data_IF_985661075430
#
_entry.id   IF_985661075430
#
_cell.length_a   1.000
_cell.length_b   1.000
_cell.length_c   1.000
_cell.angle_alpha   90.00
_cell.angle_beta   90.00
_cell.angle_gamma   90.00
#
_symmetry.space_group_name_H-M   'P 1'
#
loop_
_entity.id
_entity.type
_entity.pdbx_description
1 polymer ?
#
# COMPACT_ATOMS: atom_id res chain seq x y z
N UNK A 1 -11.93 -10.04 -7.79
CA UNK A 1 -13.05 -9.19 -6.05
C UNK A 1 -12.11 -8.75 -5.41
N UNK A 2 -10.63 -9.67 -5.32
CA UNK A 2 -8.92 -9.48 -4.51
C UNK A 2 -8.10 -8.72 -4.28
N UNK A 3 -8.03 -8.24 -6.07
CA UNK A 3 -7.14 -6.68 -6.84
C UNK A 3 -8.17 -5.44 -6.24
N UNK A 4 -9.09 -5.23 -6.44
CA UNK A 4 -9.79 -4.20 -5.84
C UNK A 4 -9.86 -3.87 -4.22
N UNK A 5 -9.44 -5.11 -3.24
CA UNK A 5 -9.27 -5.11 -2.02
C UNK A 5 -8.15 -4.17 -1.72
N UNK A 6 -7.23 -5.14 -2.57
CA UNK A 6 -5.49 -5.02 -2.38
C UNK A 6 -5.28 -3.52 -2.75
N UNK A 7 -5.42 -2.66 -3.79
CA UNK A 7 -5.41 -1.49 -4.04
C UNK A 7 -6.36 -0.30 -3.58
N UNK A 8 -7.34 -1.09 -2.12
CA UNK A 8 -8.18 0.14 -1.41
C UNK A 8 -7.33 0.01 -0.09
N UNK A 9 -6.40 -1.52 0.37
CA UNK A 9 -5.21 -1.78 1.35
C UNK A 9 -3.78 -0.30 0.72
N UNK A 10 -3.61 -0.31 -0.12
CA UNK A 10 -2.78 0.47 -1.05
C UNK A 10 -2.66 1.56 -0.49
N UNK A 11 -3.81 2.25 -0.90
CA UNK A 11 -4.77 3.43 -0.74
C UNK A 11 -4.77 3.92 1.03
N UNK A 12 -4.92 2.57 2.14
CA UNK A 12 -4.96 3.06 3.01
C UNK A 12 -3.72 3.28 3.77
N UNK A 13 -2.57 2.59 3.12
CA UNK A 13 -1.57 2.78 3.50
C UNK A 13 -0.62 3.92 3.11
N UNK A 14 -1.10 4.46 1.96
CA UNK A 14 -0.59 5.62 2.00
C UNK A 14 -1.20 6.75 2.19
N UNK A 15 -1.94 7.04 2.67
CA UNK A 15 -3.14 8.18 3.83
C UNK A 15 -2.18 7.97 5.02
N UNK A 16 -2.30 6.96 5.20
CA UNK A 16 -1.36 6.52 6.70
C UNK A 16 0.13 7.16 6.64
N UNK A 17 0.36 6.58 5.54
CA UNK A 17 2.01 7.51 5.31
C UNK A 17 1.76 8.91 5.59
N UNK A 18 1.15 9.14 4.90
CA UNK A 18 1.26 10.68 5.03
C UNK A 18 1.26 11.50 6.40
N UNK A 19 0.14 10.76 7.23
CA UNK A 19 -0.54 10.82 8.66
C UNK A 19 0.89 10.94 8.97
N UNK A 20 1.57 10.28 8.96
CA UNK A 20 2.64 10.03 10.01
C UNK A 20 4.02 10.79 9.46
N UNK A 21 4.08 10.93 8.00
CA UNK A 21 4.90 12.09 8.31
C UNK A 21 4.58 13.64 8.68
N UNK A 22 3.52 13.80 8.87
CA UNK A 22 2.68 14.87 9.49
C UNK A 22 3.09 15.26 11.01
N UNK A 23 2.94 13.58 11.69
CA UNK A 23 3.62 13.40 12.76
C UNK A 23 4.72 13.52 12.91
N UNK A 24 5.68 13.26 12.25
CA UNK A 24 7.55 13.74 11.88
C UNK A 24 7.24 15.15 12.04
N UNK A 25 7.50 15.66 11.19
CA UNK A 25 7.02 17.23 11.54
C UNK A 25 6.79 17.68 12.64
N UNK A 26 5.66 17.39 13.46
CA UNK A 26 4.86 17.90 14.26
C UNK A 26 6.12 17.58 15.67
N UNK A 27 6.65 16.36 15.52
CA UNK A 27 7.71 15.43 16.65
C UNK A 27 9.20 16.29 16.66
N UNK A 28 9.40 16.67 15.10
CA UNK A 28 10.40 17.35 15.15
C UNK A 28 10.54 19.16 15.85
N UNK A 29 9.06 19.35 15.48
CA UNK A 29 8.97 21.21 16.03
C UNK A 29 9.01 21.09 17.39
N UNK A 30 8.26 19.81 18.22
CA UNK A 30 8.53 19.70 19.70
C UNK A 30 9.58 19.40 20.35
N UNK A 31 10.49 19.44 19.91
CA UNK A 31 11.93 18.35 20.21
C UNK A 31 12.04 17.47 20.26
N UNK A 32 10.90 16.17 20.27
CA UNK A 32 10.65 14.99 20.57
C UNK A 32 11.71 14.71 19.39
N UNK A 33 12.92 14.12 19.42
CA UNK A 33 13.54 13.64 18.66
C UNK A 33 13.34 11.70 18.57
N UNK A 34 13.28 11.42 19.64
CA UNK A 34 12.68 9.76 19.89
C UNK A 34 11.52 9.65 19.12
N UNK A 35 10.43 10.39 19.45
CA UNK A 35 9.01 10.60 19.03
C UNK A 35 9.47 10.22 17.43
N UNK A 36 10.01 11.58 16.89
CA UNK A 36 9.95 11.59 15.06
C UNK A 36 11.04 10.42 14.61
N UNK A 37 11.71 9.67 15.30
CA UNK A 37 12.40 8.68 14.88
C UNK A 37 11.61 7.33 14.28
N UNK A 38 10.45 7.24 15.39
CA UNK A 38 9.49 6.00 15.60
C UNK A 38 8.65 6.34 14.48
N UNK A 39 8.18 7.97 14.20
CA UNK A 39 7.19 7.51 13.59
C UNK A 39 7.54 7.85 11.84
N UNK A 40 9.22 8.17 11.78
CA UNK A 40 9.96 8.09 10.53
C UNK A 40 9.57 6.51 9.95
N UNK A 41 10.09 5.50 11.21
CA UNK A 41 10.21 4.25 10.82
C UNK A 41 8.89 3.60 10.46
N UNK A 42 7.77 4.08 11.36
CA UNK A 42 6.26 3.91 10.94
C UNK A 42 5.96 4.26 9.46
N UNK A 43 6.51 5.60 9.12
CA UNK A 43 5.73 5.74 7.95
C UNK A 43 6.78 5.01 6.20
N UNK A 44 7.66 4.77 6.41
CA UNK A 44 9.03 3.89 5.92
C UNK A 44 8.01 2.88 5.30
N UNK A 45 7.72 1.92 6.62
CA UNK A 45 6.93 0.74 6.43
C UNK A 45 5.50 1.28 6.08
N UNK A 46 4.96 1.91 6.45
CA UNK A 46 3.41 2.15 5.23
C UNK A 46 3.81 2.09 3.96
N UNK A 47 4.92 3.03 3.58
CA UNK A 47 5.48 3.01 2.20
C UNK A 47 5.57 2.46 1.60
N UNK A 48 6.40 0.60 2.12
CA UNK A 48 6.70 -0.16 1.91
C UNK A 48 5.45 -1.04 1.48
N UNK A 49 4.74 -1.30 2.58
CA UNK A 49 3.61 -2.13 2.54
C UNK A 49 2.59 -1.66 1.41
N UNK A 50 2.86 -0.78 1.08
CA UNK A 50 1.44 -0.05 -0.11
C UNK A 50 2.18 -0.16 -1.06
N UNK A 51 3.38 -0.50 -1.21
CA UNK A 51 4.03 -0.70 -2.49
C UNK A 51 4.09 -2.17 -2.54
N UNK A 52 3.98 -3.11 -1.90
CA UNK A 52 4.16 -4.55 -1.52
C UNK A 52 2.22 -4.91 -2.07
N UNK A 53 1.56 -4.30 -1.69
CA UNK A 53 0.19 -4.35 -1.72
C UNK A 53 -0.44 -3.95 -3.45
N UNK A 54 0.23 -2.83 -3.66
CA UNK A 54 0.28 -2.23 -5.17
C UNK A 54 0.73 -3.52 -6.37
N UNK A 55 2.09 -4.15 -6.05
CA UNK A 55 2.52 -5.10 -6.71
C UNK A 55 1.54 -6.33 -6.63
N UNK A 56 1.56 -6.96 -5.59
CA UNK A 56 0.04 -7.86 -5.18
C UNK A 56 -1.48 -7.97 -6.47
N UNK A 57 -2.18 -7.06 -5.99
CA UNK A 57 -2.84 -6.22 -7.18
C UNK A 57 -2.34 -6.41 -8.45
N UNK A 58 -1.62 -6.35 -8.99
CA UNK A 58 -1.20 -5.78 -10.36
C UNK A 58 -1.25 -7.70 -10.43
N UNK A 59 -0.44 -8.11 -9.99
CA UNK A 59 -0.42 -9.77 -10.18
C UNK A 59 -1.58 -10.38 -10.45
N UNK A 60 -2.29 -10.26 -9.28
CA UNK A 60 -3.41 -10.95 -8.94
C UNK A 60 -4.28 -10.40 -10.01
N UNK A 61 -4.35 -9.18 -10.69
CA UNK A 61 -5.15 -9.06 -12.37
C UNK A 61 -5.00 -9.34 -13.23
N UNK A 62 -3.63 -9.75 -13.40
CA UNK A 62 -2.62 -10.20 -14.16
C UNK A 62 -3.03 -11.67 -14.28
N UNK A 63 -3.30 -12.49 -13.31
CA UNK A 63 -3.70 -14.23 -12.87
C UNK A 63 -5.36 -13.85 -13.64
N UNK A 64 -5.71 -12.97 -13.03
CA UNK A 64 -7.81 -13.22 -13.18
C UNK A 64 -7.97 -13.03 -14.93
N UNK A 65 -6.95 -12.09 -15.77
CA UNK A 65 -7.03 -12.03 -16.90
C UNK A 65 -6.96 -13.20 -17.98
N UNK A 66 -5.75 -13.58 -17.38
CA UNK A 66 -5.50 -14.89 -18.12
C UNK A 66 -6.08 -15.42 -17.97
N UNK A 67 -7.04 -16.18 -16.62
CA UNK A 67 -7.84 -17.15 -16.52
C UNK A 67 -9.15 -16.69 -17.21
N UNK A 68 -9.66 -15.13 -17.08
CA UNK A 68 -10.62 -15.42 -17.76
C UNK A 68 -10.62 -15.56 -19.63
N UNK A 69 -8.85 -15.31 -19.90
CA UNK A 69 -8.88 -15.57 -21.96
C UNK A 69 -9.21 -16.96 -21.66
N UNK A 70 -8.80 -17.96 -20.82
CA UNK A 70 -8.68 -19.20 -20.85
C UNK A 70 -10.09 -19.89 -20.77
N UNK A 71 -10.87 -19.34 -19.98
CA UNK A 71 -12.33 -19.58 -19.97
C UNK A 71 -13.31 -19.43 -21.30
N UNK A 72 -12.73 -18.17 -21.74
CA UNK A 72 -13.54 -17.26 -23.00
C UNK A 72 -12.84 -18.39 -24.48
N UNK A 73 -11.76 -19.40 -24.11
CA UNK A 73 -11.07 -19.81 -25.22
C UNK A 73 -11.88 -20.97 -25.45
N UNK A 74 -12.49 -21.89 -24.20
CA UNK A 74 -13.24 -23.44 -23.64
C UNK A 74 -14.40 -23.23 -24.31
N UNK A 75 -15.13 -21.93 -23.92
CA UNK A 75 -16.34 -21.67 -24.58
C UNK A 75 -17.17 -21.64 -25.77
N UNK A 76 -15.77 -21.65 -27.14
CA UNK A 76 -15.94 -21.73 -28.23
C UNK A 76 -15.59 -23.29 -28.44
#
# INVERSE_FOLDING_TARGET
FSSKQLDRLSKRDEKDEKVQRNKIKKAIQQGNMEGAKIYAENAIRKKNESLNYLRMASKVDAVSSKVQSALTMKGV
#
